data_IF_845467865846
#
_entry.id   IF_845467865846
#
_cell.length_a   1.000
_cell.length_b   1.000
_cell.length_c   1.000
_cell.angle_alpha   90.00
_cell.angle_beta   90.00
_cell.angle_gamma   90.00
#
_symmetry.space_group_name_H-M   'P 1'
#
loop_
_entity.id
_entity.type
_entity.pdbx_description
1 polymer ?
#
# COMPACT_ATOMS: atom_id res chain seq x y z
N UNK A 1 -27.13 -14.94 31.93
CA UNK A 1 -26.73 -15.92 31.67
C UNK A 1 -27.17 -17.29 30.98
N UNK A 2 -27.89 -17.29 29.58
CA UNK A 2 -28.70 -18.22 28.69
C UNK A 2 -27.21 -19.59 28.00
N UNK A 3 -27.88 -20.36 27.92
CA UNK A 3 -27.10 -21.18 27.37
C UNK A 3 -26.30 -21.43 26.12
N UNK A 4 -27.11 -20.26 25.05
CA UNK A 4 -26.51 -19.75 23.96
C UNK A 4 -25.63 -18.47 24.18
N UNK A 5 -25.58 -17.65 25.29
CA UNK A 5 -24.67 -16.97 25.73
C UNK A 5 -23.31 -17.40 25.61
N UNK A 6 -23.26 -18.08 26.90
CA UNK A 6 -21.94 -19.35 27.10
C UNK A 6 -21.78 -19.74 26.00
N UNK A 7 -22.04 -20.52 24.87
CA UNK A 7 -21.71 -20.92 23.62
C UNK A 7 -21.31 -19.85 22.65
N UNK A 8 -21.94 -18.92 22.72
CA UNK A 8 -20.90 -17.97 21.97
C UNK A 8 -20.01 -17.24 22.70
N UNK A 9 -19.52 -16.80 23.92
CA UNK A 9 -18.82 -17.09 24.68
C UNK A 9 -17.36 -18.21 24.33
N UNK A 10 -17.76 -19.50 24.79
CA UNK A 10 -16.84 -20.05 24.02
C UNK A 10 -16.37 -20.52 22.42
N UNK A 11 -17.32 -20.02 21.68
CA UNK A 11 -16.90 -19.51 20.54
C UNK A 11 -15.69 -18.44 19.94
N UNK A 12 -16.02 -17.56 20.58
CA UNK A 12 -15.01 -15.82 20.95
C UNK A 12 -13.80 -16.50 21.56
N UNK A 13 -13.83 -16.92 22.46
CA UNK A 13 -12.59 -17.28 23.52
C UNK A 13 -11.83 -18.87 22.53
N UNK A 14 -12.27 -19.55 21.57
CA UNK A 14 -11.91 -20.51 20.96
C UNK A 14 -10.29 -20.11 20.35
N UNK A 15 -10.95 -18.69 19.39
CA UNK A 15 -9.66 -18.29 18.93
C UNK A 15 -8.78 -16.84 19.40
N UNK A 16 -9.49 -16.51 20.14
CA UNK A 16 -8.75 -15.31 20.94
C UNK A 16 -8.70 -15.04 22.56
N UNK A 17 -8.18 -13.91 22.63
CA UNK A 17 -7.27 -13.67 24.36
C UNK A 17 -8.51 -12.84 25.31
N UNK A 18 -9.24 -13.63 26.13
CA UNK A 18 -10.10 -13.07 27.65
C UNK A 18 -8.85 -11.22 27.74
N UNK A 19 -9.32 -10.35 27.46
CA UNK A 19 -8.67 -9.40 28.39
C UNK A 19 -9.92 -8.88 29.59
N UNK A 20 -9.32 -9.29 30.63
CA UNK A 20 -10.07 -8.89 32.10
C UNK A 20 -9.66 -7.58 32.23
N UNK A 21 -11.36 -7.00 32.45
CA UNK A 21 -11.67 -5.43 32.47
C UNK A 21 -12.55 -5.13 33.58
N UNK A 22 -12.42 -4.40 34.14
CA UNK A 22 -13.82 -3.83 35.02
C UNK A 22 -14.81 -3.37 34.34
N UNK A 23 -16.24 -3.69 34.71
CA UNK A 23 -17.19 -2.89 34.51
C UNK A 23 -17.41 -1.42 34.64
N UNK A 24 -16.41 -0.90 33.85
CA UNK A 24 -16.46 0.83 33.71
C UNK A 24 -16.23 1.31 32.52
N UNK A 25 -16.91 2.31 32.19
CA UNK A 25 -17.21 3.01 30.65
C UNK A 25 -15.90 3.33 30.62
N UNK A 26 -15.07 4.10 31.62
CA UNK A 26 -13.92 4.81 31.47
C UNK A 26 -12.79 3.86 30.76
N UNK A 27 -12.61 2.87 31.74
CA UNK A 27 -11.74 1.18 31.72
C UNK A 27 -12.01 0.64 30.32
N UNK A 28 -12.61 0.77 29.63
CA UNK A 28 -13.12 0.34 28.65
C UNK A 28 -12.50 0.97 27.18
N UNK A 29 -12.85 2.41 27.77
CA UNK A 29 -12.20 3.14 26.93
C UNK A 29 -11.11 3.23 26.72
N UNK A 30 -10.72 3.23 27.61
CA UNK A 30 -9.00 3.52 27.70
C UNK A 30 -8.04 2.16 26.92
N UNK A 31 -8.67 0.65 27.71
CA UNK A 31 -8.47 -0.61 26.96
C UNK A 31 -8.04 -0.41 25.54
N UNK A 32 -9.42 0.10 25.03
CA UNK A 32 -9.80 0.17 23.42
C UNK A 32 -8.89 1.25 22.64
N UNK A 33 -7.94 2.28 23.41
CA UNK A 33 -7.37 3.55 23.00
C UNK A 33 -5.86 3.35 23.11
N UNK A 34 -6.07 2.34 24.11
CA UNK A 34 -4.37 2.22 24.44
C UNK A 34 -4.39 0.51 23.75
N UNK A 35 -5.17 0.24 23.32
CA UNK A 35 -4.71 -1.17 22.16
C UNK A 35 -4.76 -2.63 23.43
N UNK A 36 -4.92 -2.42 24.52
CA UNK A 36 -4.91 -3.37 25.24
C UNK A 36 -6.26 -4.06 24.78
N UNK A 37 -7.31 -3.73 24.62
CA UNK A 37 -8.28 -4.87 23.98
C UNK A 37 -8.75 -3.99 22.45
N UNK A 38 -8.41 -4.96 21.57
CA UNK A 38 -8.85 -4.77 20.34
C UNK A 38 -10.71 -4.21 19.91
N UNK A 39 -11.23 -5.11 20.70
CA UNK A 39 -12.84 -5.42 20.49
C UNK A 39 -13.42 -5.74 22.23
N UNK A 40 -14.47 -4.60 22.01
CA UNK A 40 -15.60 -5.01 23.26
C UNK A 40 -16.98 -5.03 22.70
N UNK A 41 -17.10 -6.45 23.46
CA UNK A 41 -18.44 -6.94 22.85
C UNK A 41 -19.63 -6.93 24.37
N UNK A 42 -20.61 -6.32 24.27
CA UNK A 42 -21.63 -6.35 25.30
C UNK A 42 -22.61 -7.30 24.78
N UNK A 43 -23.05 -8.38 25.31
CA UNK A 43 -24.57 -9.28 24.99
C UNK A 43 -25.52 -8.57 25.79
N UNK A 44 -26.16 -8.01 25.50
CA UNK A 44 -27.52 -7.88 26.11
C UNK A 44 -28.59 -8.31 26.14
N UNK A 45 -29.43 -8.10 27.69
CA UNK A 45 -30.00 -9.12 28.46
C UNK A 45 -31.12 -9.74 27.65
N UNK A 46 -31.96 -11.20 27.78
CA UNK A 46 -32.58 -11.88 26.66
C UNK A 46 -32.26 -12.01 25.11
N UNK A 47 -31.05 -11.97 24.97
CA UNK A 47 -29.96 -12.76 24.48
C UNK A 47 -30.37 -14.00 23.82
N UNK A 48 -30.94 -15.18 24.30
CA UNK A 48 -31.02 -16.51 24.48
C UNK A 48 -32.59 -16.14 23.52
N UNK A 49 -33.42 -15.81 24.30
CA UNK A 49 -35.15 -15.40 23.80
C UNK A 49 -35.01 -14.74 22.38
N UNK A 50 -34.21 -13.43 22.23
CA UNK A 50 -34.39 -13.34 20.54
C UNK A 50 -33.71 -13.68 20.07
N UNK A 51 -32.89 -14.88 20.03
CA UNK A 51 -32.19 -15.76 19.10
C UNK A 51 -33.32 -16.77 18.43
N UNK A 52 -33.81 -17.45 20.07
CA UNK A 52 -34.91 -18.23 19.49
C UNK A 52 -35.84 -17.84 19.03
N UNK A 53 -36.19 -16.31 19.09
CA UNK A 53 -37.16 -15.58 18.27
C UNK A 53 -37.14 -15.29 17.10
N UNK A 54 -36.39 -15.58 16.27
CA UNK A 54 -35.36 -15.54 15.13
C UNK A 54 -35.32 -13.31 15.03
N UNK A 55 -35.23 -12.95 16.41
CA UNK A 55 -35.04 -11.49 16.23
C UNK A 55 -33.31 -11.46 16.46
N UNK A 56 -32.18 -10.95 15.55
CA UNK A 56 -31.02 -10.77 15.66
C UNK A 56 -30.70 -9.44 15.41
N UNK A 57 -31.95 -8.48 15.61
CA UNK A 57 -31.16 -7.07 15.80
C UNK A 57 -31.11 -6.54 17.36
N UNK A 58 -30.19 -6.01 17.24
CA UNK A 58 -29.63 -5.32 19.00
C UNK A 58 -29.50 -6.37 20.09
N UNK A 59 -28.65 -7.62 19.23
CA UNK A 59 -28.14 -8.82 20.34
C UNK A 59 -26.65 -8.33 21.26
N UNK A 60 -25.92 -7.01 20.56
CA UNK A 60 -24.75 -6.27 21.31
C UNK A 60 -24.57 -4.88 20.82
N UNK A 61 -24.24 -4.84 22.31
CA UNK A 61 -23.02 -3.56 21.97
C UNK A 61 -21.47 -3.60 21.29
N UNK A 62 -20.90 -2.69 20.81
CA UNK A 62 -20.00 -2.88 20.24
C UNK A 62 -18.65 -1.89 20.67
N UNK A 63 -17.91 -2.30 21.28
CA UNK A 63 -16.66 -0.80 21.42
C UNK A 63 -15.31 -1.19 20.60
N UNK A 64 -15.05 -0.47 19.70
CA UNK A 64 -14.01 -1.01 18.94
C UNK A 64 -12.96 0.80 18.38
N UNK A 65 -11.89 0.64 18.24
CA UNK A 65 -11.04 1.94 17.36
C UNK A 65 -11.57 1.33 15.46
N UNK A 66 -12.02 2.64 14.94
CA UNK A 66 -12.82 2.55 14.18
C UNK A 66 -11.58 1.85 12.79
N UNK A 67 -10.45 2.34 13.08
CA UNK A 67 -9.09 1.83 12.36
C UNK A 67 -8.30 0.16 12.77
N UNK A 68 -8.81 0.11 13.66
CA UNK A 68 -8.20 -1.02 14.26
C UNK A 68 -8.84 -2.53 13.30
N UNK A 69 -7.91 -3.01 12.56
CA UNK A 69 -7.70 -4.31 11.96
C UNK A 69 -8.14 -5.32 12.55
N UNK A 70 -7.76 -5.98 13.69
CA UNK A 70 -8.39 -7.08 14.70
C UNK A 70 -9.92 -6.49 14.74
N UNK A 71 -10.51 -5.59 15.09
CA UNK A 71 -11.65 -5.41 15.20
C UNK A 71 -12.49 -5.30 13.97
N UNK A 72 -12.35 -4.97 13.48
CA UNK A 72 -13.18 -5.12 11.39
C UNK A 72 -13.02 -6.87 11.46
N UNK A 73 -11.96 -7.24 11.61
CA UNK A 73 -11.40 -9.04 11.40
C UNK A 73 -12.57 -9.88 12.38
N UNK A 74 -12.77 -9.31 13.96
CA UNK A 74 -13.13 -9.89 14.54
C UNK A 74 -14.71 -9.74 14.17
N UNK A 75 -15.35 -8.68 13.93
CA UNK A 75 -16.63 -8.21 13.57
C UNK A 75 -17.36 -9.34 12.41
N UNK A 76 -16.57 -8.82 11.64
CA UNK A 76 -16.54 -10.27 10.11
C UNK A 76 -16.75 -11.78 10.18
N UNK A 77 -16.13 -12.10 11.33
CA UNK A 77 -16.46 -13.75 12.17
C UNK A 77 -17.42 -13.56 13.26
N UNK A 78 -17.95 -12.45 13.86
CA UNK A 78 -19.30 -12.67 14.74
C UNK A 78 -20.27 -12.73 13.35
N UNK A 79 -20.20 -11.94 12.33
CA UNK A 79 -21.01 -11.51 11.52
C UNK A 79 -21.41 -12.91 10.74
N UNK A 80 -20.20 -13.31 10.39
CA UNK A 80 -20.20 -14.79 9.77
C UNK A 80 -20.93 -16.01 10.58
N UNK A 81 -20.46 -16.04 11.58
CA UNK A 81 -20.97 -16.61 12.73
C UNK A 81 -22.72 -16.74 13.11
N UNK A 82 -23.06 -15.86 12.89
CA UNK A 82 -24.75 -15.17 13.40
C UNK A 82 -25.26 -15.25 11.74
N UNK A 83 -24.77 -15.35 10.68
CA UNK A 83 -25.26 -15.45 9.59
C UNK A 83 -25.57 -17.26 9.35
N UNK A 84 -24.30 -17.63 10.00
CA UNK A 84 -24.46 -19.31 9.41
C UNK A 84 -25.57 -19.86 10.42
N UNK A 85 -25.31 -19.37 12.06
CA UNK A 85 -26.62 -20.06 12.56
C UNK A 85 -27.95 -19.44 12.12
N UNK A 86 -28.01 -18.24 11.65
CA UNK A 86 -29.47 -18.10 11.23
C UNK A 86 -29.56 -18.95 9.76
N UNK A 87 -28.65 -19.16 8.94
CA UNK A 87 -28.82 -20.22 7.97
C UNK A 87 -29.25 -22.16 8.50
N UNK A 88 -28.73 -22.24 9.41
CA UNK A 88 -28.99 -23.83 9.68
C UNK A 88 -30.14 -23.59 10.79
N UNK A 89 -30.49 -22.69 11.57
CA UNK A 89 -32.34 -22.27 12.26
C UNK A 89 -33.41 -22.53 10.69
N UNK A 90 -32.90 -22.22 9.54
CA UNK A 90 -33.73 -21.89 8.44
C UNK A 90 -34.07 -23.11 8.03
N UNK A 91 -32.97 -23.77 8.17
CA UNK A 91 -32.96 -25.61 7.29
C UNK A 91 -33.26 -26.01 8.93
N UNK A 92 -34.24 -25.78 9.61
CA UNK A 92 -34.78 -26.55 10.52
C UNK A 92 -34.17 -26.87 11.82
N UNK A 93 -33.13 -26.68 11.98
CA UNK A 93 -32.30 -27.20 13.25
C UNK A 93 -32.49 -26.67 14.26
N UNK A 94 -32.24 -27.03 15.44
CA UNK A 94 -32.67 -26.65 16.85
C UNK A 94 -31.34 -25.16 16.73
N UNK A 95 -31.92 -24.04 17.88
CA UNK A 95 -30.75 -23.28 18.05
C UNK A 95 -29.69 -23.47 19.11
N UNK A 96 -29.38 -24.84 19.45
CA UNK A 96 -28.48 -25.26 20.09
C UNK A 96 -27.61 -25.95 18.86
N UNK A 97 -28.52 -27.17 18.54
CA UNK A 97 -27.68 -27.81 17.12
C UNK A 97 -27.14 -26.36 16.07
N UNK A 98 -27.45 -25.87 15.78
CA UNK A 98 -26.88 -24.81 14.63
C UNK A 98 -25.95 -23.56 14.93
N UNK A 99 -26.24 -23.35 16.22
CA UNK A 99 -24.55 -22.80 17.07
C UNK A 99 -23.53 -23.77 16.68
N UNK A 100 -23.52 -24.98 17.28
CA UNK A 100 -22.50 -26.15 17.44
C UNK A 100 -22.37 -26.22 15.92
N UNK A 101 -23.56 -26.20 14.68
CA UNK A 101 -22.98 -26.86 13.64
C UNK A 101 -22.06 -25.64 12.68
N UNK A 102 -22.92 -24.13 13.24
CA UNK A 102 -22.18 -22.89 12.63
C UNK A 102 -20.05 -22.76 13.49
N UNK A 103 -20.15 -23.10 14.24
CA UNK A 103 -19.01 -23.02 14.79
C UNK A 103 -17.89 -23.99 14.52
N UNK A 104 -18.43 -25.19 14.12
CA UNK A 104 -18.22 -26.51 13.30
C UNK A 104 -17.49 -26.28 11.65
N UNK A 105 -19.11 -25.53 10.94
CA UNK A 105 -18.01 -24.62 10.01
C UNK A 105 -17.24 -23.64 9.90
N UNK A 106 -17.22 -22.60 10.91
CA UNK A 106 -16.03 -21.57 10.95
C UNK A 106 -14.80 -22.23 11.33
N UNK A 107 -14.74 -23.09 12.28
CA UNK A 107 -13.58 -24.12 12.44
C UNK A 107 -12.80 -24.28 11.68
N UNK A 108 -13.30 -25.17 10.23
CA UNK A 108 -13.00 -25.86 9.71
C UNK A 108 -12.03 -24.41 8.66
N UNK A 109 -10.87 -24.68 8.52
CA UNK A 109 -10.06 -23.78 8.30
C UNK A 109 -10.15 -24.31 6.64
N UNK A 110 -11.42 -23.57 5.45
CA UNK A 110 -10.97 -23.97 3.99
C UNK A 110 -9.69 -23.84 3.76
N UNK A 111 -9.00 -24.38 3.31
CA UNK A 111 -7.50 -24.01 2.67
C UNK A 111 -7.92 -23.53 1.29
N UNK A 112 -7.94 -22.15 1.12
CA UNK A 112 -8.50 -21.49 0.48
C UNK A 112 -7.02 -21.21 -0.44
N UNK A 113 -6.82 -22.05 -1.95
CA UNK A 113 -6.02 -21.46 -2.62
C UNK A 113 -6.94 -20.12 -3.37
N UNK A 114 -6.06 -19.41 -3.73
CA UNK A 114 -6.20 -18.17 -4.38
C UNK A 114 -5.70 -18.52 -5.51
N UNK A 115 -6.69 -19.19 -6.41
CA UNK A 115 -6.23 -19.38 -8.45
C UNK A 115 -6.38 -18.28 -8.56
N UNK A 116 -5.60 -17.26 -9.04
CA UNK A 116 -5.41 -15.87 -9.94
C UNK A 116 -5.65 -16.62 -11.19
N UNK A 117 -7.43 -16.78 -11.27
CA UNK A 117 -7.61 -17.17 -12.47
C UNK A 117 -7.53 -16.23 -13.88
N UNK A 118 -6.88 -15.22 -13.53
CA UNK A 118 -6.41 -14.24 -14.80
C UNK A 118 -4.87 -14.78 -14.85
N UNK A 119 -4.34 -15.58 -14.35
CA UNK A 119 -2.95 -15.87 -14.79
C UNK A 119 -3.00 -16.76 -16.06
N UNK A 120 -3.62 -16.30 -17.16
CA UNK A 120 -3.08 -16.63 -18.52
C UNK A 120 -1.45 -16.41 -19.07
N UNK A 121 -0.64 -17.62 -18.03
CA UNK A 121 0.64 -16.94 -18.72
C UNK A 121 1.27 -17.00 -17.44
N UNK A 122 1.16 -18.14 -16.39
CA UNK A 122 2.06 -17.72 -15.30
C UNK A 122 3.35 -17.56 -15.43
N UNK A 123 4.39 -16.73 -15.35
CA UNK A 123 5.32 -16.57 -14.81
C UNK A 123 5.47 -16.33 -14.04
N UNK A 124 6.20 -16.40 -12.87
CA UNK A 124 5.95 -16.60 -11.20
C UNK A 124 6.53 -15.51 -10.79
N UNK A 125 6.69 -14.23 -10.97
CA UNK A 125 6.74 -13.35 -10.31
C UNK A 125 6.13 -13.13 -9.16
N UNK A 126 6.36 -12.86 -8.15
CA UNK A 126 5.52 -12.47 -7.00
C UNK A 126 4.83 -11.43 -7.29
N UNK A 127 3.85 -10.86 -6.97
CA UNK A 127 3.02 -9.75 -7.03
C UNK A 127 3.91 -8.44 -5.92
N UNK A 128 4.70 -8.35 -5.21
CA UNK A 128 5.40 -7.81 -4.11
C UNK A 128 6.60 -6.79 -5.36
N UNK A 129 6.86 -7.78 -6.49
CA UNK A 129 7.65 -7.31 -7.66
C UNK A 129 7.50 -6.19 -8.56
N UNK A 130 5.93 -6.25 -8.49
CA UNK A 130 5.35 -5.14 -9.11
C UNK A 130 5.26 -4.13 -8.27
N UNK A 131 5.22 -4.00 -7.34
CA UNK A 131 5.26 -2.62 -5.74
C UNK A 131 6.61 -2.15 -5.70
N UNK A 132 7.73 -3.36 -6.09
CA UNK A 132 9.02 -2.16 -6.46
C UNK A 132 9.39 -1.89 -7.29
N UNK A 133 8.98 -2.54 -8.52
CA UNK A 133 9.17 -1.01 -9.41
C UNK A 133 8.29 -0.17 -9.38
N UNK A 134 7.03 -0.21 -9.11
CA UNK A 134 5.98 1.04 -8.58
C UNK A 134 6.82 2.34 -7.54
N UNK A 135 7.13 1.47 -6.79
CA UNK A 135 8.06 2.68 -5.71
C UNK A 135 9.15 3.02 -6.30
N UNK A 136 9.76 2.48 -6.84
CA UNK A 136 11.00 3.15 -7.39
C UNK A 136 10.97 4.33 -8.54
N UNK A 137 9.65 5.07 -8.98
CA UNK A 137 9.40 6.02 -9.33
C UNK A 137 9.86 7.68 -8.31
N UNK A 138 9.48 7.40 -7.15
CA UNK A 138 9.60 8.22 -5.62
C UNK A 138 10.84 8.06 -5.73
N UNK A 139 11.36 7.22 -5.41
CA UNK A 139 12.62 6.85 -4.63
C UNK A 139 13.81 7.51 -5.91
N UNK A 140 13.78 6.98 -6.96
CA UNK A 140 15.09 7.55 -8.04
C UNK A 140 14.67 8.96 -8.40
N UNK A 141 13.55 9.38 -8.75
CA UNK A 141 13.23 11.03 -8.24
C UNK A 141 13.74 11.42 -6.79
N UNK A 142 13.29 11.35 -6.01
CA UNK A 142 13.88 11.96 -4.46
C UNK A 142 15.50 11.85 -4.59
N UNK A 143 15.75 10.70 -5.19
CA UNK A 143 17.51 10.37 -4.90
C UNK A 143 18.55 11.41 -6.12
N UNK A 144 17.58 11.72 -7.29
CA UNK A 144 18.60 12.17 -8.39
C UNK A 144 18.22 13.56 -7.97
N UNK A 145 17.23 14.22 -7.17
CA UNK A 145 16.91 15.60 -6.74
C UNK A 145 18.03 15.85 -5.37
N UNK A 146 18.10 15.19 -4.54
CA UNK A 146 19.37 15.31 -3.63
C UNK A 146 20.82 15.14 -4.04
N UNK A 147 20.90 14.51 -5.10
CA UNK A 147 22.15 13.88 -5.45
C UNK A 147 22.86 15.11 -6.79
N UNK A 148 21.88 15.12 -8.01
CA UNK A 148 22.31 16.18 -8.78
C UNK A 148 22.39 17.20 -8.50
N UNK A 149 21.39 17.79 -8.09
CA UNK A 149 20.94 19.09 -6.94
C UNK A 149 22.68 19.95 -6.72
N UNK A 150 22.79 19.19 -5.77
CA UNK A 150 24.04 20.15 -5.05
C UNK A 150 25.68 19.72 -6.38
N UNK A 151 25.59 18.60 -6.93
CA UNK A 151 26.69 18.89 -8.05
C UNK A 151 26.64 20.25 -8.99
N UNK A 152 25.31 19.80 -9.50
CA UNK A 152 25.10 20.95 -10.41
C UNK A 152 25.75 22.49 -9.76
N UNK A 153 24.66 22.69 -8.14
CA UNK A 153 24.60 24.02 -8.15
C UNK A 153 26.19 24.04 -7.80
N UNK A 154 27.13 23.52 -6.92
CA UNK A 154 28.32 24.01 -7.20
C UNK A 154 29.31 23.65 -8.36
N UNK A 155 29.11 23.64 -9.24
CA UNK A 155 29.54 23.80 -10.47
C UNK A 155 29.19 24.80 -11.28
N UNK A 156 27.85 25.64 -10.86
CA UNK A 156 27.42 26.60 -11.62
C UNK A 156 27.96 28.11 -10.18
N UNK A 157 28.32 27.61 -8.75
CA UNK A 157 29.18 28.73 -8.06
C UNK A 157 29.47 29.37 -9.02
N UNK A 158 29.47 31.16 -8.75
CA UNK A 158 30.65 32.31 -9.33
C UNK A 158 31.82 31.83 -9.51
N UNK A 159 32.23 31.44 -8.36
CA UNK A 159 34.14 31.23 -8.36
C UNK A 159 34.32 30.29 -8.98
N UNK A 160 33.55 29.26 -9.16
CA UNK A 160 34.04 27.81 -10.22
C UNK A 160 33.79 28.06 -11.63
N UNK A 161 32.76 28.88 -11.72
CA UNK A 161 32.54 29.10 -13.15
C UNK A 161 32.96 29.65 -13.81
N UNK A 162 33.19 31.19 -12.92
CA UNK A 162 35.02 31.94 -13.66
C UNK A 162 35.80 31.42 -13.58
N UNK A 163 36.63 30.92 -12.91
CA UNK A 163 37.92 30.10 -13.30
C UNK A 163 37.40 29.03 -14.40
N UNK A 164 36.42 28.62 -14.60
CA UNK A 164 36.16 27.50 -15.38
C UNK A 164 36.09 28.30 -17.04
N UNK A 165 35.48 29.71 -16.97
CA UNK A 165 35.68 30.58 -18.18
C UNK A 165 36.90 30.87 -18.82
N UNK A 166 37.75 31.03 -17.59
CA UNK A 166 38.82 31.75 -17.84
C UNK A 166 39.99 30.59 -18.47
N UNK A 167 39.33 29.45 -18.68
CA UNK A 167 40.45 28.35 -19.19
C UNK A 167 40.17 28.18 -20.37
N UNK A 168 40.65 27.44 -21.26
CA UNK A 168 40.81 27.03 -22.36
C UNK A 168 39.49 26.18 -23.25
N UNK A 169 38.58 25.67 -22.15
CA UNK A 169 37.46 24.49 -22.33
C UNK A 169 36.15 25.92 -23.34
N UNK A 170 35.71 25.31 -24.62
CA UNK A 170 34.56 26.40 -24.92
C UNK A 170 33.40 25.93 -23.54
N UNK A 171 32.61 26.52 -24.15
CA UNK A 171 31.43 26.62 -23.75
C UNK A 171 30.70 25.38 -23.91
N UNK A 172 30.29 25.12 -24.90
CA UNK A 172 30.11 23.29 -25.30
C UNK A 172 30.39 22.07 -24.91
N UNK A 173 31.50 22.16 -24.81
CA UNK A 173 32.66 21.59 -24.42
C UNK A 173 32.16 21.03 -22.99
N UNK A 174 32.23 22.48 -22.29
CA UNK A 174 32.15 22.07 -20.52
C UNK A 174 30.59 21.46 -20.40
N UNK A 175 29.95 22.12 -21.21
CA UNK A 175 28.28 21.42 -21.35
C UNK A 175 27.98 19.84 -21.51
N UNK A 176 28.94 19.53 -22.39
CA UNK A 176 29.00 18.02 -23.07
C UNK A 176 29.50 17.46 -22.01
N UNK A 177 30.58 17.77 -21.18
CA UNK A 177 31.37 16.66 -19.59
C UNK A 177 30.29 16.99 -18.79
N UNK A 178 29.76 17.96 -18.33
CA UNK A 178 28.87 18.01 -17.28
C UNK A 178 27.84 17.53 -17.61
N UNK A 179 27.17 17.03 -18.80
CA UNK A 179 25.95 15.90 -19.03
C UNK A 179 26.77 14.85 -19.01
N UNK A 180 27.99 14.55 -19.63
CA UNK A 180 28.42 12.75 -19.20
C UNK A 180 28.49 12.58 -17.89
N UNK A 181 29.10 13.67 -17.25
CA UNK A 181 29.46 13.60 -15.52
C UNK A 181 28.05 13.08 -15.30
N UNK A 182 26.92 14.12 -15.65
CA UNK A 182 25.82 13.48 -14.46
C UNK A 182 25.16 12.40 -15.39
N UNK A 183 25.11 12.05 -16.42
CA UNK A 183 24.82 10.92 -17.36
C UNK A 183 24.97 9.59 -16.58
N UNK A 184 26.64 9.46 -16.47
CA UNK A 184 27.53 8.52 -15.68
C UNK A 184 26.73 8.27 -14.40
N UNK A 185 26.02 9.69 -13.06
CA UNK A 185 26.17 9.18 -11.92
C UNK A 185 24.37 8.63 -12.43
N UNK A 186 23.21 9.16 -12.99
CA UNK A 186 22.23 8.44 -13.36
C UNK A 186 22.01 7.05 -13.24
N UNK A 187 22.76 6.54 -14.43
CA UNK A 187 23.40 5.52 -14.97
C UNK A 187 23.55 4.75 -13.58
N UNK A 188 24.35 4.90 -12.83
CA UNK A 188 24.77 4.43 -11.97
C UNK A 188 23.76 4.07 -10.77
N UNK A 189 22.76 5.26 -10.71
CA UNK A 189 21.50 4.77 -9.84
C UNK A 189 20.97 4.44 -10.46
N UNK A 190 20.54 4.38 -11.18
CA UNK A 190 19.67 3.06 -12.17
C UNK A 190 20.37 1.59 -11.94
N UNK A 191 21.36 1.49 -12.29
CA UNK A 191 22.05 0.26 -12.14
C UNK A 191 21.91 -0.34 -10.85
N UNK A 192 22.42 0.54 -9.44
CA UNK A 192 22.39 0.14 -8.01
C UNK A 192 20.67 -0.45 -8.04
N UNK A 193 19.66 0.12 -8.52
CA UNK A 193 18.65 -0.19 -8.34
C UNK A 193 18.31 -1.23 -9.25
N UNK A 194 18.68 -1.47 -10.42
CA UNK A 194 18.21 -2.88 -11.32
C UNK A 194 19.54 -4.34 -10.82
N UNK A 195 20.71 -4.58 -10.25
CA UNK A 195 21.43 -4.86 -9.31
C UNK A 195 20.32 -5.51 -8.36
N UNK A 196 20.08 -4.74 -7.67
CA UNK A 196 18.93 -5.07 -6.34
C UNK A 196 18.01 -5.88 -6.63
N UNK A 197 17.06 -5.14 -7.63
CA UNK A 197 15.94 -5.99 -8.28
C UNK A 197 16.21 -7.39 -8.79
N UNK A 198 17.79 -7.85 -9.38
CA UNK A 198 17.81 -9.26 -10.09
C UNK A 198 18.57 -9.77 -8.84
N UNK A 199 18.71 -9.80 -7.81
CA UNK A 199 19.12 -10.71 -6.38
C UNK A 199 17.86 -10.66 -5.48
N UNK A 200 16.79 -9.78 -5.75
CA UNK A 200 15.60 -10.08 -5.23
C UNK A 200 14.77 -11.26 -5.81
N UNK A 201 14.77 -10.58 -7.25
CA UNK A 201 13.74 -10.91 -8.08
C UNK A 201 13.61 -12.98 -8.23
N UNK A 202 15.02 -13.01 -8.24
CA UNK A 202 15.63 -14.45 -8.94
C UNK A 202 15.01 -14.99 -10.52
N UNK A 203 14.20 -14.27 -10.82
CA UNK A 203 13.95 -14.78 -11.92
C UNK A 203 13.60 -13.20 -13.45
N UNK A 204 14.61 -14.06 -14.12
CA UNK A 204 14.65 -12.98 -15.31
C UNK A 204 13.65 -13.21 -16.43
N UNK A 205 12.51 -12.85 -16.15
CA UNK A 205 11.26 -12.78 -16.88
C UNK A 205 11.20 -11.92 -18.42
N UNK A 206 10.50 -12.16 -19.53
CA UNK A 206 10.34 -10.90 -20.21
C UNK A 206 10.04 -9.73 -19.63
N UNK A 207 9.17 -9.76 -19.03
CA UNK A 207 8.33 -8.81 -18.15
C UNK A 207 9.34 -7.76 -17.17
N UNK A 208 10.16 -8.77 -16.77
CA UNK A 208 11.39 -7.87 -15.85
C UNK A 208 11.92 -7.03 -16.89
N UNK A 209 12.26 -7.41 -18.06
CA UNK A 209 13.35 -6.49 -19.23
C UNK A 209 12.44 -5.65 -19.50
N UNK A 210 11.38 -5.56 -19.51
CA UNK A 210 10.45 -4.11 -19.92
C UNK A 210 10.05 -3.90 -19.06
N UNK A 211 10.42 -3.49 -17.60
CA UNK A 211 10.04 -3.04 -16.20
C UNK A 211 11.42 -2.11 -16.19
N UNK A 212 12.70 -2.91 -16.70
CA UNK A 212 13.92 -2.69 -16.29
C UNK A 212 14.09 -1.45 -17.45
N UNK A 213 13.43 -1.52 -18.52
CA UNK A 213 13.27 -0.44 -19.97
C UNK A 213 12.64 0.76 -19.75
N UNK A 214 11.65 0.14 -18.97
CA UNK A 214 10.27 1.44 -18.34
C UNK A 214 11.12 2.22 -17.33
N UNK A 215 11.95 1.49 -16.59
CA UNK A 215 12.52 2.61 -15.12
C UNK A 215 13.90 3.51 -15.94
N UNK A 216 14.73 2.66 -17.01
CA UNK A 216 15.78 3.34 -17.72
C UNK A 216 15.04 4.43 -18.44
N UNK A 217 13.67 4.40 -18.93
CA UNK A 217 12.95 5.73 -19.81
C UNK A 217 12.96 6.85 -18.83
N UNK A 218 12.14 6.17 -17.42
CA UNK A 218 11.64 7.14 -16.40
C UNK A 218 12.65 7.79 -15.74
N UNK A 219 14.03 7.42 -15.33
CA UNK A 219 15.31 7.65 -15.01
C UNK A 219 15.77 9.18 -15.07
N UNK A 220 15.67 9.27 -16.72
CA UNK A 220 15.97 10.18 -17.45
C UNK A 220 15.06 11.15 -18.11
N UNK A 221 13.47 10.98 -17.61
CA UNK A 221 12.64 12.17 -17.29
C UNK A 221 12.72 13.07 -16.10
N UNK A 222 13.12 11.83 -15.16
CA UNK A 222 12.78 12.22 -13.08
C UNK A 222 14.85 13.11 -13.53
N UNK A 223 15.93 12.30 -13.90
CA UNK A 223 17.30 13.74 -14.38
C UNK A 223 16.84 14.92 -14.83
N UNK A 224 15.89 15.04 -15.76
CA UNK A 224 15.34 16.33 -16.33
C UNK A 224 14.96 17.32 -15.38
N UNK A 225 14.04 16.87 -14.71
CA UNK A 225 13.05 17.44 -13.51
C UNK A 225 14.21 17.41 -12.53
N UNK A 226 15.20 16.88 -12.15
CA UNK A 226 16.61 17.53 -11.36
C UNK A 226 17.06 18.34 -11.76
N UNK A 227 17.31 18.17 -13.29
CA UNK A 227 18.52 19.24 -13.45
C UNK A 227 17.46 20.61 -14.05
N UNK A 228 16.10 20.80 -14.12
CA UNK A 228 15.44 22.17 -13.83
C UNK A 228 15.86 22.78 -12.39
N UNK A 229 15.32 21.87 -11.48
CA UNK A 229 15.50 22.28 -10.13
C UNK A 229 16.75 22.72 -9.67
N UNK A 230 17.61 22.57 -10.40
CA UNK A 230 19.17 22.52 -9.96
C UNK A 230 19.71 24.15 -10.59
N UNK A 231 18.61 24.33 -11.72
CA UNK A 231 18.78 25.75 -11.93
C UNK A 231 18.65 26.65 -10.59
N UNK A 232 17.58 26.76 -9.89
CA UNK A 232 17.06 27.41 -8.95
C UNK A 232 18.34 27.35 -7.82
N UNK A 233 18.83 28.55 -7.08
CA UNK A 233 19.47 28.88 -6.62
C UNK A 233 19.42 28.90 -4.84
N UNK A 234 19.02 27.18 -4.35
CA UNK A 234 18.50 26.59 -3.44
C UNK A 234 19.98 26.33 -2.19
N UNK A 235 19.44 26.46 -1.28
CA UNK A 235 20.20 25.49 0.27
C UNK A 235 19.76 24.08 0.30
N UNK A 236 20.73 23.19 1.03
CA UNK A 236 20.20 21.75 1.07
C UNK A 236 19.46 21.53 1.78
N UNK A 237 18.98 22.50 2.74
CA UNK A 237 17.54 22.06 3.22
C UNK A 237 16.27 22.06 2.51
N UNK A 238 16.90 23.32 1.55
CA UNK A 238 15.59 23.88 0.05
C UNK A 238 15.60 22.50 -0.68
N UNK A 239 16.57 22.69 -1.12
CA UNK A 239 16.82 21.32 -1.81
C UNK A 239 15.98 19.57 -1.52
N UNK A 240 16.46 19.76 -0.08
CA UNK A 240 15.35 18.55 0.14
C UNK A 240 13.90 18.57 0.99
N UNK A 241 13.87 19.71 0.74
CA UNK A 241 12.15 20.23 0.81
C UNK A 241 11.37 20.38 -0.24
N UNK A 242 12.23 20.68 -1.60
CA UNK A 242 11.34 20.18 -2.79
C UNK A 242 11.43 18.83 -3.32
N UNK A 243 12.46 17.63 -2.75
CA UNK A 243 12.56 16.41 -3.46
C UNK A 243 11.41 15.86 -2.31
N UNK A 244 11.04 16.30 -1.45
CA UNK A 244 9.85 15.75 -0.45
C UNK A 244 8.49 16.08 -0.89
N UNK A 245 8.67 17.53 -1.40
CA UNK A 245 7.39 18.61 -2.24
C UNK A 245 7.11 17.58 -3.30
N UNK A 246 7.84 17.76 -4.19
CA UNK A 246 7.86 17.33 -5.81
C UNK A 246 7.80 15.42 -5.67
N UNK A 247 8.35 14.97 -4.78
CA UNK A 247 8.86 13.41 -4.68
C UNK A 247 7.57 12.89 -4.18
N UNK A 248 6.91 13.41 -2.87
CA UNK A 248 5.59 12.92 -2.70
C UNK A 248 4.53 13.39 -3.70
N UNK A 249 4.53 14.36 -3.68
CA UNK A 249 3.38 15.35 -4.63
C UNK A 249 3.13 14.56 -5.86
N UNK A 250 3.98 14.53 -7.03
CA UNK A 250 4.20 13.53 -8.03
C UNK A 250 3.70 12.16 -7.54
N UNK A 251 3.98 11.46 -6.76
CA UNK A 251 3.61 9.72 -5.98
C UNK A 251 2.15 9.75 -5.88
N UNK A 252 1.93 10.74 -4.82
CA UNK A 252 0.42 10.49 -4.79
C UNK A 252 -0.37 11.36 -5.94
N UNK A 253 -0.15 11.62 -6.68
CA UNK A 253 -1.01 12.21 -8.52
C UNK A 253 -0.67 11.44 -9.03
N UNK A 254 0.38 10.55 -9.10
CA UNK A 254 0.54 9.56 -10.58
C UNK A 254 0.16 8.11 -10.15
N UNK A 255 0.18 7.95 -9.26
CA UNK A 255 -0.71 6.85 -8.93
C UNK A 255 0.54 5.97 -8.23
N UNK A 256 1.67 6.35 -7.37
CA UNK A 256 2.65 5.52 -7.03
C UNK A 256 2.02 4.81 -6.12
N UNK A 257 1.53 5.98 -5.06
CA UNK A 257 1.42 5.31 -3.13
C UNK A 257 -0.18 4.85 -3.45
N UNK A 258 -0.95 5.40 -4.24
CA UNK A 258 -2.01 5.27 -4.08
C UNK A 258 -2.75 4.66 -5.54
N UNK A 259 -3.59 3.41 -5.73
CA UNK A 259 -3.88 2.74 -7.09
C UNK A 259 -4.60 4.10 -8.33
N UNK A 260 -4.07 4.11 -9.30
CA UNK A 260 -4.95 5.23 -10.57
C UNK A 260 -5.72 4.97 -10.64
N UNK A 261 -6.93 4.04 -10.10
CA UNK A 261 -8.00 3.65 -9.81
C UNK A 261 -9.19 4.58 -8.77
N UNK A 262 -8.44 4.49 -7.81
CA UNK A 262 -8.77 5.40 -6.50
C UNK A 262 -8.92 7.09 -6.59
N UNK A 263 -8.51 7.48 -7.47
CA UNK A 263 -8.17 8.66 -7.69
C UNK A 263 -9.31 8.83 -8.65
N UNK A 264 -9.56 10.24 -8.53
CA UNK A 264 -10.63 11.38 -9.31
C UNK A 264 -10.10 11.60 -10.38
N UNK A 265 -10.96 11.81 -11.15
CA UNK A 265 -10.72 12.18 -12.65
C UNK A 265 -10.14 13.24 -13.47
N UNK A 266 -10.51 14.78 -12.20
CA UNK A 266 -9.34 15.65 -11.99
C UNK A 266 -7.76 15.66 -11.37
N UNK A 267 -7.87 14.17 -10.79
CA UNK A 267 -6.31 14.20 -9.74
C UNK A 267 -5.44 13.60 -10.93
N UNK A 268 -6.17 12.50 -12.08
CA UNK A 268 -5.65 11.93 -12.57
C UNK A 268 -5.23 13.16 -14.49
N UNK A 269 -5.92 13.82 -14.87
CA UNK A 269 -5.73 14.82 -15.88
C UNK A 269 -4.53 15.24 -15.25
N UNK A 270 -4.57 16.02 -13.80
CA UNK A 270 -3.40 16.71 -13.39
C UNK A 270 -1.75 15.44 -13.68
N UNK A 271 -2.13 14.32 -13.40
CA UNK A 271 -1.00 13.57 -12.85
C UNK A 271 -0.49 12.79 -14.68
N UNK A 272 -1.44 13.22 -15.47
CA UNK A 272 -0.80 12.80 -16.70
C UNK A 272 0.32 13.39 -17.11
N UNK A 273 0.19 14.73 -16.58
CA UNK A 273 1.37 15.40 -17.46
C UNK A 273 2.82 15.07 -17.00
N UNK A 274 2.83 14.50 -15.83
CA UNK A 274 4.31 13.77 -15.30
C UNK A 274 4.60 12.46 -15.61
N UNK A 275 5.82 12.39 -16.00
CA UNK A 275 6.11 11.05 -16.42
C UNK A 275 6.23 9.89 -15.58
N UNK A 276 5.97 10.57 -14.27
CA UNK A 276 5.86 8.72 -13.00
C UNK A 276 4.15 8.34 -13.65
N UNK A 277 3.12 9.07 -14.20
CA UNK A 277 1.96 8.59 -14.56
C UNK A 277 2.32 7.35 -15.21
N UNK A 278 2.57 8.06 -16.59
CA UNK A 278 2.94 6.80 -17.67
C UNK A 278 3.95 5.66 -17.13
N UNK A 279 4.71 5.84 -16.35
CA UNK A 279 5.78 5.00 -15.62
C UNK A 279 4.88 3.83 -14.83
N UNK A 280 3.96 4.64 -14.01
CA UNK A 280 3.21 3.78 -13.12
C UNK A 280 2.35 3.12 -13.81
N UNK A 281 1.22 3.52 -14.84
CA UNK A 281 0.11 2.70 -15.85
C UNK A 281 1.22 1.78 -16.66
N UNK A 282 2.67 2.18 -17.13
CA UNK A 282 2.68 1.34 -18.08
C UNK A 282 3.28 -0.45 -17.04
N UNK A 283 3.87 0.22 -15.45
CA UNK A 283 4.41 -0.95 -14.29
C UNK A 283 2.80 -1.79 -14.30
N UNK A 284 1.51 -0.94 -14.08
CA UNK A 284 0.52 -1.86 -13.65
C UNK A 284 -0.18 -3.29 -15.29
N UNK A 285 0.23 -2.10 -15.72
CA UNK A 285 -0.17 -3.38 -17.29
C UNK A 285 1.10 -4.13 -16.86
N UNK A 286 2.30 -4.16 -17.04
CA UNK A 286 3.18 -5.45 -16.97
C UNK A 286 2.47 -6.61 -16.10
N UNK A 287 2.66 -6.22 -15.09
CA UNK A 287 2.18 -6.77 -13.67
C UNK A 287 0.32 -6.96 -13.34
N UNK A 288 -0.36 -6.96 -13.94
CA UNK A 288 -1.36 -7.14 -14.20
C UNK A 288 -1.96 -6.76 -12.88
N UNK A 289 -1.14 -5.25 -11.72
CA UNK A 289 -2.16 -4.62 -10.83
C UNK A 289 -3.08 -3.48 -10.79
N UNK A 290 -3.51 -3.62 -12.46
CA UNK A 290 -5.02 -2.91 -12.11
C UNK A 290 -5.81 -3.95 -12.12
N UNK A 291 -6.15 -4.62 -10.94
CA UNK A 291 -7.15 -4.81 -10.54
C UNK A 291 -8.51 -4.02 -11.13
N UNK A 292 -9.05 -4.84 -12.45
CA UNK A 292 -10.16 -4.94 -12.43
C UNK A 292 -11.26 -5.67 -11.64
N UNK A 293 -11.60 -4.75 -10.46
CA UNK A 293 -12.83 -5.10 -9.46
C UNK A 293 -13.72 -4.72 -10.10
N UNK A 294 -13.90 -3.32 -10.94
CA UNK A 294 -14.63 -2.81 -11.14
C UNK A 294 -14.84 -2.39 -13.12
N UNK A 295 -14.78 -3.11 -13.60
CA UNK A 295 -15.02 -3.02 -14.96
C UNK A 295 -17.18 -3.35 -14.80
N UNK A 296 -17.45 -1.79 -14.73
CA UNK A 296 -18.83 -1.63 -15.16
C UNK A 296 -18.77 -1.25 -16.75
N UNK A 297 -19.29 -2.02 -17.33
CA UNK A 297 -19.44 -1.15 -18.59
C UNK A 297 -20.49 0.23 -18.33
#
# INVERSE_FOLDING_TARGET
NSAESKRLQDFIFSDNKKVELADDEDEVIDAVYYQRANYVLYINKGFGDKINAWDFDGLFENFKMPSSYGGQLFESRLDNYLSSVKAYMTAGESTENAMKLAQTAISQQVKTELKNFNNKGGTGMPAIFGYYFQYLAYVMLSMLIVTLCPVILTLNRKGVRERTMCSSLTSANYSRQTALGASILVFSIWLLFMIVAIIWGKTLSVKFWLACLNSFVYIIAAAGIAMIIAQFDLSDNGITAISNIIGLGMSFLCGVFVPQELLTGGVLAVGRLFPAYWYTKANNMLFGMSGGVFSTK
#
